data_IF_392921856523
#
_entry.id   IF_392921856523
#
_cell.length_a   1.000
_cell.length_b   1.000
_cell.length_c   1.000
_cell.angle_alpha   90.00
_cell.angle_beta   90.00
_cell.angle_gamma   90.00
#
_symmetry.space_group_name_H-M   'P 1'
#
loop_
_entity.id
_entity.type
_entity.pdbx_description
1 polymer ?
#
# COMPACT_ATOMS: atom_id res chain seq x y z
N UNK A 1 -7.62 -75.18 10.17
CA UNK A 1 -7.67 -73.95 10.69
C UNK A 1 -8.52 -73.29 9.42
N UNK A 2 -9.60 -73.18 9.20
CA UNK A 2 -10.47 -72.86 8.68
C UNK A 2 -11.72 -72.47 8.78
N UNK A 3 -11.45 -71.27 9.68
CA UNK A 3 -12.92 -70.79 10.49
C UNK A 3 -12.63 -69.49 9.99
N UNK A 4 -13.81 -68.63 10.15
CA UNK A 4 -14.20 -66.98 9.22
C UNK A 4 -13.67 -66.71 8.40
N UNK A 5 -14.69 -66.88 7.32
CA UNK A 5 -14.81 -67.02 6.02
C UNK A 5 -16.67 -66.19 5.54
N UNK A 6 -17.13 -66.70 6.81
CA UNK A 6 -18.91 -66.78 6.13
C UNK A 6 -19.77 -65.96 7.32
N UNK A 7 -19.96 -65.14 7.82
CA UNK A 7 -21.10 -65.00 8.66
C UNK A 7 -21.43 -63.14 8.30
N UNK A 8 -22.81 -63.02 7.69
CA UNK A 8 -23.02 -61.74 8.09
C UNK A 8 -23.97 -61.61 6.75
N UNK A 9 -23.84 -62.36 6.11
CA UNK A 9 -24.95 -62.21 4.73
C UNK A 9 -26.46 -62.65 5.50
N UNK A 10 -27.53 -62.10 5.87
CA UNK A 10 -28.71 -62.12 6.15
C UNK A 10 -29.88 -62.83 7.46
N UNK A 11 -30.51 -61.88 8.19
CA UNK A 11 -31.55 -61.56 8.67
C UNK A 11 -32.43 -60.00 8.91
N UNK A 12 -33.31 -59.85 8.19
CA UNK A 12 -34.69 -60.71 8.02
C UNK A 12 -35.57 -60.72 9.35
N UNK A 13 -36.35 -59.91 9.69
CA UNK A 13 -37.57 -58.84 8.78
C UNK A 13 -38.23 -58.67 9.85
N UNK A 14 -39.36 -57.76 9.85
CA UNK A 14 -40.26 -57.51 10.35
C UNK A 14 -40.95 -55.86 11.49
N UNK A 15 -41.90 -55.11 10.48
CA UNK A 15 -42.88 -54.66 11.18
C UNK A 15 -43.41 -54.33 9.89
N UNK A 16 -44.68 -54.65 10.56
CA UNK A 16 -46.21 -54.71 9.95
C UNK A 16 -46.76 -54.02 9.08
N UNK A 17 -47.86 -54.17 8.17
CA UNK A 17 -47.90 -53.15 7.13
C UNK A 17 -49.53 -52.22 7.94
N UNK A 18 -49.68 -50.76 8.17
CA UNK A 18 -51.02 -50.13 8.37
C UNK A 18 -50.90 -49.02 7.24
N UNK A 19 -51.67 -49.70 6.72
CA UNK A 19 -52.81 -48.35 5.85
C UNK A 19 -52.33 -47.18 4.61
N UNK A 20 -53.07 -47.82 3.48
CA UNK A 20 -52.87 -46.69 2.67
C UNK A 20 -53.82 -45.93 3.01
N UNK A 21 -53.00 -44.71 2.96
CA UNK A 21 -53.62 -43.25 3.53
C UNK A 21 -53.36 -42.43 2.01
N UNK A 22 -54.74 -42.39 0.56
CA UNK A 22 -54.81 -41.71 -0.55
C UNK A 22 -54.53 -40.11 0.20
N UNK A 23 -54.24 -39.43 -0.47
CA UNK A 23 -53.98 -38.09 -0.83
C UNK A 23 -54.56 -37.11 0.09
N UNK A 24 -54.11 -36.40 0.64
CA UNK A 24 -54.35 -34.68 1.24
C UNK A 24 -53.30 -34.32 0.51
N UNK A 25 -53.66 -33.79 -1.15
CA UNK A 25 -53.40 -32.88 -1.19
C UNK A 25 -53.22 -31.45 -0.78
N UNK A 26 -52.16 -31.07 -0.28
CA UNK A 26 -52.03 -29.55 0.45
C UNK A 26 -52.20 -29.13 -1.62
N UNK A 27 -53.25 -27.97 -1.42
CA UNK A 27 -53.40 -27.09 -2.66
C UNK A 27 -51.77 -26.86 -3.01
N UNK A 28 -51.33 -27.05 -4.08
CA UNK A 28 -49.96 -26.48 -4.87
C UNK A 28 -50.86 -25.57 -5.07
N UNK A 29 -50.12 -24.14 -4.08
CA UNK A 29 -50.29 -23.21 -4.18
C UNK A 29 -48.86 -22.85 -4.77
N UNK A 30 -49.06 -23.15 -6.23
CA UNK A 30 -47.73 -22.65 -7.49
C UNK A 30 -47.08 -22.21 -6.31
N UNK A 31 -45.90 -22.67 -6.18
CA UNK A 31 -44.72 -21.97 -5.99
C UNK A 31 -44.32 -21.46 -7.03
N UNK A 32 -44.22 -20.05 -6.23
CA UNK A 32 -44.06 -18.73 -6.84
C UNK A 32 -42.46 -19.56 -7.57
N UNK A 33 -42.92 -19.27 -8.80
CA UNK A 33 -41.51 -19.96 -10.14
C UNK A 33 -40.32 -19.40 -9.01
N UNK A 34 -39.36 -19.99 -8.47
CA UNK A 34 -38.15 -20.39 -7.94
C UNK A 34 -37.07 -19.76 -8.69
N UNK A 35 -36.94 -18.47 -9.00
CA UNK A 35 -36.07 -17.79 -10.01
C UNK A 35 -34.67 -18.48 -9.51
N UNK A 36 -34.42 -19.47 -9.81
CA UNK A 36 -32.92 -20.70 -9.74
C UNK A 36 -32.23 -19.45 -10.52
N UNK A 37 -30.84 -18.80 -9.10
CA UNK A 37 -29.41 -18.56 -10.06
C UNK A 37 -29.07 -18.97 -10.91
N UNK A 38 -29.33 -18.61 -12.07
CA UNK A 38 -29.13 -19.43 -13.31
C UNK A 38 -27.64 -18.75 -13.94
N UNK A 39 -27.24 -19.70 -14.52
CA UNK A 39 -25.28 -20.15 -14.98
C UNK A 39 -25.00 -18.72 -16.21
N UNK A 40 -24.41 -17.70 -16.43
CA UNK A 40 -23.86 -17.12 -17.17
C UNK A 40 -22.88 -17.36 -17.82
N UNK A 41 -23.02 -17.56 -18.71
CA UNK A 41 -21.94 -18.44 -19.88
C UNK A 41 -21.83 -17.20 -20.52
N UNK A 42 -21.96 -16.10 -20.89
CA UNK A 42 -21.48 -14.83 -21.59
C UNK A 42 -20.38 -14.54 -21.05
N UNK A 43 -19.61 -14.59 -19.75
CA UNK A 43 -18.73 -13.86 -19.35
C UNK A 43 -17.50 -14.59 -18.94
N UNK A 44 -17.79 -16.19 -18.64
CA UNK A 44 -17.10 -17.20 -18.56
C UNK A 44 -17.48 -17.72 -16.92
N UNK A 45 -16.79 -18.36 -16.39
CA UNK A 45 -16.94 -19.14 -15.27
C UNK A 45 -17.24 -18.31 -14.23
N UNK A 46 -18.14 -19.02 -13.27
CA UNK A 46 -18.41 -18.25 -11.41
C UNK A 46 -19.29 -17.02 -12.22
N UNK A 47 -20.03 -16.88 -13.40
CA UNK A 47 -20.67 -15.36 -13.15
C UNK A 47 -22.25 -17.09 -13.04
N UNK A 48 -23.01 -15.55 -13.12
CA UNK A 48 -24.37 -16.19 -12.73
C UNK A 48 -25.25 -15.25 -12.88
N UNK A 49 -26.59 -15.09 -13.36
CA UNK A 49 -27.25 -14.19 -13.83
C UNK A 49 -28.29 -13.57 -12.46
N UNK A 50 -27.73 -12.19 -12.26
CA UNK A 50 -28.83 -11.98 -11.20
C UNK A 50 -30.47 -12.05 -11.62
N UNK A 51 -31.09 -12.47 -10.70
CA UNK A 51 -32.59 -12.89 -10.65
C UNK A 51 -33.42 -11.37 -11.32
N UNK A 52 -34.40 -11.83 -13.10
CA UNK A 52 -34.86 -10.66 -13.17
C UNK A 52 -33.91 -9.66 -14.31
N UNK A 53 -32.81 -9.90 -14.36
CA UNK A 53 -31.71 -9.22 -15.28
C UNK A 53 -31.15 -9.81 -16.17
N UNK A 54 -30.40 -8.96 -17.28
CA UNK A 54 -29.85 -9.99 -18.21
C UNK A 54 -28.10 -9.37 -17.59
N UNK A 55 -27.87 -9.70 -15.81
CA UNK A 55 -26.69 -8.72 -15.88
C UNK A 55 -26.25 -9.99 -15.27
N UNK A 56 -24.97 -10.50 -15.17
CA UNK A 56 -24.18 -11.41 -14.78
C UNK A 56 -23.09 -11.21 -13.23
N UNK A 57 -23.67 -11.52 -12.14
CA UNK A 57 -22.46 -11.43 -11.19
C UNK A 57 -21.66 -12.51 -10.98
N UNK A 58 -20.27 -12.55 -10.80
CA UNK A 58 -19.31 -13.19 -10.00
C UNK A 58 -19.21 -12.81 -8.96
N UNK A 59 -19.00 -14.01 -7.48
CA UNK A 59 -18.49 -13.64 -6.38
C UNK A 59 -17.70 -14.04 -6.27
N UNK A 60 -16.88 -13.61 -5.82
CA UNK A 60 -15.51 -14.21 -5.41
C UNK A 60 -14.49 -13.66 -4.19
N UNK A 61 -13.26 -13.91 -4.05
CA UNK A 61 -12.83 -13.14 -2.92
C UNK A 61 -11.76 -14.51 -2.08
N UNK A 62 -11.25 -13.74 -0.88
CA UNK A 62 -10.09 -14.68 -0.40
C UNK A 62 -10.29 -14.59 1.69
N UNK A 63 -10.26 -15.75 2.48
CA UNK A 63 -9.94 -15.45 3.50
C UNK A 63 -8.45 -15.73 3.85
N UNK A 64 -7.79 -15.02 4.64
CA UNK A 64 -6.30 -15.18 4.93
C UNK A 64 -6.29 -14.79 6.22
N UNK A 65 -5.09 -15.76 7.10
CA UNK A 65 -4.72 -15.29 8.06
C UNK A 65 -2.94 -14.91 7.84
N UNK A 66 -2.62 -14.05 8.42
CA UNK A 66 -1.18 -14.07 8.48
C UNK A 66 -0.67 -13.79 9.55
N UNK A 67 0.58 -14.43 9.93
CA UNK A 67 1.81 -14.02 11.11
C UNK A 67 3.05 -13.74 11.23
N UNK A 68 3.01 -12.28 11.01
CA UNK A 68 4.44 -11.62 11.23
C UNK A 68 5.18 -11.27 12.24
N UNK A 69 6.27 -12.09 11.84
CA UNK A 69 7.55 -11.76 13.10
C UNK A 69 8.12 -10.51 12.74
N UNK A 70 8.73 -9.79 13.65
CA UNK A 70 9.40 -8.14 12.61
C UNK A 70 10.57 -8.29 13.68
N UNK A 71 12.27 -8.32 13.79
CA UNK A 71 12.79 -7.45 14.54
C UNK A 71 13.08 -6.48 15.16
N UNK A 72 13.23 -6.51 16.22
CA UNK A 72 12.86 -4.90 16.94
C UNK A 72 13.53 -3.81 16.34
N UNK A 73 12.45 -2.96 15.35
CA UNK A 73 12.30 -1.44 15.34
C UNK A 73 12.72 -0.54 16.44
N UNK A 74 13.70 0.52 16.87
CA UNK A 74 13.60 1.29 17.82
C UNK A 74 12.10 2.31 17.26
N UNK A 75 10.91 1.98 17.70
CA UNK A 75 9.61 2.90 17.60
C UNK A 75 9.92 3.82 18.31
N UNK A 76 9.77 5.17 18.28
CA UNK A 76 8.87 6.39 19.29
C UNK A 76 7.85 5.81 19.15
N UNK A 77 7.23 5.49 19.97
CA UNK A 77 5.61 5.51 20.22
C UNK A 77 5.22 7.60 19.75
N UNK A 78 4.32 7.26 19.06
CA UNK A 78 3.97 8.93 18.58
C UNK A 78 2.75 9.05 19.55
N UNK A 79 2.12 8.22 20.51
CA UNK A 79 1.07 8.55 21.31
C UNK A 79 0.82 8.06 22.54
N UNK A 80 2.00 8.37 23.34
CA UNK A 80 1.56 8.98 24.90
C UNK A 80 1.71 10.08 24.91
N UNK A 81 0.21 10.51 24.89
CA UNK A 81 -0.19 12.09 25.24
C UNK A 81 -0.44 11.84 26.84
N UNK A 82 0.01 11.99 27.70
CA UNK A 82 0.10 11.97 28.80
C UNK A 82 -0.94 13.28 29.33
N UNK A 83 -1.92 12.95 29.29
CA UNK A 83 -3.00 13.61 29.89
C UNK A 83 -2.90 14.23 30.95
N UNK A 84 -1.51 14.12 32.15
CA UNK A 84 -1.75 14.49 33.37
C UNK A 84 -0.66 15.54 33.18
N UNK A 85 -0.07 16.21 32.34
CA UNK A 85 0.61 17.25 32.42
C UNK A 85 -0.15 18.67 32.31
N UNK A 86 0.05 19.37 33.02
CA UNK A 86 -1.03 20.93 32.97
C UNK A 86 -0.72 21.85 31.73
N UNK A 87 -1.87 22.17 31.08
CA UNK A 87 -1.26 22.88 30.16
C UNK A 87 -0.63 23.96 30.04
N UNK A 88 0.19 24.61 31.18
CA UNK A 88 1.39 25.72 31.53
C UNK A 88 2.97 25.19 31.48
N UNK A 89 2.74 23.23 31.14
CA UNK A 89 4.12 22.93 30.97
C UNK A 89 4.73 23.44 29.51
N UNK A 90 5.09 23.85 29.17
CA UNK A 90 6.05 24.11 28.07
C UNK A 90 7.20 22.85 27.78
N UNK A 91 6.44 21.88 27.51
CA UNK A 91 7.29 20.35 27.05
C UNK A 91 7.10 20.10 26.16
N UNK A 92 7.30 20.66 25.18
CA UNK A 92 7.08 20.10 23.34
C UNK A 92 7.45 18.83 23.66
N UNK A 93 6.46 17.57 22.87
CA UNK A 93 6.49 16.56 23.36
C UNK A 93 7.41 15.81 21.63
N UNK A 94 8.85 16.40 21.84
CA UNK A 94 9.50 15.76 20.98
C UNK A 94 10.52 14.86 21.64
N UNK A 95 10.21 14.62 22.81
CA UNK A 95 10.77 13.75 23.55
C UNK A 95 10.60 12.82 23.41
N UNK A 96 11.54 12.07 22.68
CA UNK A 96 11.62 10.94 22.45
C UNK A 96 11.41 9.79 23.89
N UNK A 97 10.24 9.76 23.49
CA UNK A 97 9.82 8.65 25.54
C UNK A 97 10.45 7.79 25.21
N UNK A 98 11.37 7.58 26.48
CA UNK A 98 12.12 6.75 26.82
C UNK A 98 11.35 5.47 27.38
N UNK A 99 10.20 5.82 27.81
CA UNK A 99 9.37 4.93 28.07
C UNK A 99 7.96 3.82 26.87
N UNK A 100 8.16 4.38 25.74
CA UNK A 100 8.02 3.71 24.69
C UNK A 100 8.47 2.76 23.67
N UNK A 101 10.10 3.16 23.42
CA UNK A 101 10.20 2.46 22.70
C UNK A 101 10.56 0.87 23.11
N UNK A 102 9.85 0.06 22.11
CA UNK A 102 10.20 -1.09 21.66
C UNK A 102 11.15 -1.53 21.28
N UNK A 103 12.06 -2.14 22.24
CA UNK A 103 13.46 -2.47 22.02
C UNK A 103 12.90 -4.45 21.84
N UNK A 104 11.64 -4.51 21.94
CA UNK A 104 11.15 -5.91 21.26
C UNK A 104 10.72 -6.23 19.86
N UNK A 105 11.11 -7.30 19.17
CA UNK A 105 10.66 -8.14 18.47
C UNK A 105 9.15 -7.70 18.53
N UNK A 106 8.41 -7.63 16.66
CA UNK A 106 7.06 -7.69 17.34
C UNK A 106 6.68 -8.77 16.41
N UNK A 107 5.58 -9.84 17.15
CA UNK A 107 4.58 -10.57 16.28
C UNK A 107 3.14 -10.13 16.18
N UNK A 108 2.98 -10.09 15.54
CA UNK A 108 1.60 -9.30 14.92
C UNK A 108 0.93 -10.50 13.98
N UNK A 109 -0.56 -11.02 14.62
CA UNK A 109 -1.29 -11.91 13.94
C UNK A 109 -2.92 -11.05 13.72
N UNK A 110 -3.22 -11.25 12.64
CA UNK A 110 -4.44 -10.57 11.93
C UNK A 110 -5.26 -11.46 10.61
N UNK A 111 -6.33 -11.55 11.01
CA UNK A 111 -7.00 -12.24 9.59
C UNK A 111 -8.28 -11.27 9.06
N UNK A 112 -7.73 -11.34 7.30
CA UNK A 112 -8.76 -9.96 6.36
C UNK A 112 -9.31 -11.05 5.57
N UNK A 113 -10.51 -10.78 5.45
CA UNK A 113 -11.68 -11.31 4.31
C UNK A 113 -11.70 -10.40 3.18
N UNK A 114 -11.97 -10.66 2.14
CA UNK A 114 -12.02 -9.73 1.03
C UNK A 114 -13.56 -10.30 0.06
N UNK A 115 -14.39 -9.67 -0.44
CA UNK A 115 -15.28 -9.86 -1.19
C UNK A 115 -15.50 -8.94 -2.41
N UNK A 116 -15.46 -9.78 -3.69
CA UNK A 116 -15.55 -9.47 -4.77
C UNK A 116 -16.65 -9.58 -5.09
N UNK A 117 -17.53 -8.48 -5.93
CA UNK A 117 -18.43 -8.35 -6.64
C UNK A 117 -17.98 -7.59 -8.33
N UNK A 118 -18.01 -8.91 -9.24
CA UNK A 118 -17.90 -8.49 -10.45
C UNK A 118 -19.33 -8.47 -11.37
N UNK A 119 -20.01 -7.36 -11.82
CA UNK A 119 -21.11 -7.24 -12.45
C UNK A 119 -20.84 -6.78 -13.60
N UNK A 120 -21.49 -7.41 -14.57
CA UNK A 120 -21.33 -7.62 -15.69
C UNK A 120 -22.04 -7.30 -17.31
N UNK A 121 -23.12 -6.41 -18.35
CA UNK A 121 -24.28 -6.56 -18.60
C UNK A 121 -23.71 -6.59 -19.94
N UNK A 122 -23.55 -7.08 -21.26
CA UNK A 122 -23.86 -7.07 -22.65
C UNK A 122 -24.36 -6.08 -23.20
N UNK A 123 -23.71 -4.94 -23.51
CA UNK A 123 -24.83 -3.50 -24.25
C UNK A 123 -24.32 -3.17 -25.84
N UNK A 124 -25.17 -2.56 -26.24
CA UNK A 124 -24.97 -2.42 -28.31
C UNK A 124 -23.69 -1.39 -28.35
N UNK A 125 -23.15 -0.78 -26.64
CA UNK A 125 -21.59 -0.06 -27.03
C UNK A 125 -20.99 -0.81 -26.34
N UNK A 126 -20.72 -2.26 -26.07
CA UNK A 126 -19.64 -3.37 -25.56
C UNK A 126 -20.34 -3.37 -24.23
N UNK A 127 -19.44 -3.74 -23.33
CA UNK A 127 -19.37 -4.96 -22.00
C UNK A 127 -19.25 -3.61 -20.71
N UNK A 128 -20.59 -3.16 -20.05
CA UNK A 128 -21.12 -2.77 -18.72
C UNK A 128 -20.48 -3.30 -17.71
N UNK A 129 -19.41 -3.17 -16.84
CA UNK A 129 -18.64 -3.67 -16.15
C UNK A 129 -19.16 -2.50 -14.85
N UNK A 130 -19.58 -3.44 -13.68
CA UNK A 130 -19.54 -2.93 -12.23
C UNK A 130 -18.46 -3.79 -10.94
N UNK A 131 -17.52 -2.83 -10.94
CA UNK A 131 -16.46 -4.18 -9.87
C UNK A 131 -16.52 -3.47 -8.43
N UNK A 132 -16.72 -3.87 -7.25
CA UNK A 132 -16.37 -3.72 -6.13
C UNK A 132 -15.49 -4.92 -5.32
N UNK A 133 -14.56 -4.31 -4.77
CA UNK A 133 -13.23 -5.53 -3.39
C UNK A 133 -13.77 -4.35 -1.84
N UNK A 134 -14.17 -5.04 -0.96
CA UNK A 134 -14.59 -5.23 -0.01
C UNK A 134 -13.48 -5.66 0.80
N UNK A 135 -12.76 -5.09 2.06
CA UNK A 135 -12.07 -5.42 2.49
C UNK A 135 -12.43 -5.39 3.91
N UNK A 136 -12.59 -6.74 4.77
CA UNK A 136 -12.83 -6.82 5.86
C UNK A 136 -12.27 -7.41 6.90
N UNK A 137 -11.45 -6.53 8.27
CA UNK A 137 -10.47 -6.97 8.79
C UNK A 137 -10.38 -7.03 10.34
N UNK A 138 -10.36 -7.47 11.70
CA UNK A 138 -10.60 -7.08 12.66
C UNK A 138 -11.10 -5.81 12.87
N UNK A 139 -12.15 -4.59 13.43
CA UNK A 139 -12.84 -3.90 13.24
C UNK A 139 -12.78 -2.80 12.70
N UNK A 140 -12.60 -3.19 11.42
CA UNK A 140 -12.73 -2.18 10.24
C UNK A 140 -13.13 -2.79 9.08
N UNK A 141 -13.76 -2.38 7.85
CA UNK A 141 -14.15 -2.51 6.78
C UNK A 141 -14.32 -1.16 5.92
N UNK A 142 -13.40 -1.90 4.46
CA UNK A 142 -13.42 -0.77 3.58
C UNK A 142 -13.56 -1.09 2.36
N UNK A 143 -13.89 -0.10 1.21
CA UNK A 143 -13.64 -0.31 -0.23
C UNK A 143 -12.76 -0.28 -0.58
N UNK A 144 -12.00 -1.42 -1.01
CA UNK A 144 -10.54 -1.23 -1.66
C UNK A 144 -10.56 -0.70 -3.23
N UNK A 145 -11.63 -1.18 -4.05
CA UNK A 145 -11.87 -1.00 -5.65
C UNK A 145 -13.02 -0.81 -5.24
N UNK A 146 -13.77 0.14 -6.15
CA UNK A 146 -15.35 0.22 -6.37
C UNK A 146 -15.45 1.27 -7.89
N UNK A 147 -15.36 0.95 -8.88
CA UNK A 147 -15.57 1.17 -10.36
C UNK A 147 -16.42 0.77 -11.19
N UNK A 148 -16.95 1.82 -12.36
CA UNK A 148 -17.87 1.74 -13.22
C UNK A 148 -16.87 1.50 -14.49
N UNK A 149 -17.07 0.51 -15.79
CA UNK A 149 -16.31 0.27 -16.69
C UNK A 149 -16.78 0.17 -17.90
N UNK A 150 -17.04 1.45 -18.86
CA UNK A 150 -17.84 1.10 -20.12
C UNK A 150 -17.42 1.67 -21.26
N UNK A 151 -17.20 1.72 -22.39
CA UNK A 151 -16.42 1.72 -23.53
C UNK A 151 -15.00 2.57 -23.52
N UNK A 152 -14.69 1.68 -22.64
CA UNK A 152 -13.11 2.25 -22.39
C UNK A 152 -13.00 3.17 -20.84
N UNK A 153 -14.06 3.66 -20.81
CA UNK A 153 -14.55 5.07 -19.71
C UNK A 153 -14.24 3.79 -18.68
N UNK A 154 -13.21 4.38 -17.56
CA UNK A 154 -13.24 4.11 -16.03
C UNK A 154 -13.45 4.71 -15.21
N UNK A 155 -14.79 4.62 -13.99
CA UNK A 155 -14.45 5.80 -13.08
C UNK A 155 -15.23 5.49 -11.78
N UNK A 156 -14.17 5.86 -10.95
CA UNK A 156 -14.67 5.41 -9.49
C UNK A 156 -13.22 4.93 -8.93
N UNK A 157 -13.10 4.10 -7.89
CA UNK A 157 -11.95 4.26 -6.81
C UNK A 157 -11.22 2.65 -7.39
N UNK A 158 -9.95 2.97 -7.73
CA UNK A 158 -9.06 1.87 -8.21
C UNK A 158 -7.48 1.99 -8.01
N UNK A 159 -6.58 1.56 -7.76
CA UNK A 159 -5.32 1.76 -8.15
C UNK A 159 -4.72 2.59 -9.33
N UNK A 160 -3.45 3.46 -9.14
CA UNK A 160 -3.73 4.42 -10.24
C UNK A 160 -3.16 3.76 -11.68
N UNK A 161 -3.17 4.21 -12.50
CA UNK A 161 -2.51 3.62 -13.51
C UNK A 161 -0.89 4.01 -14.21
N UNK A 162 -0.35 4.45 -12.76
CA UNK A 162 0.87 4.45 -12.67
C UNK A 162 1.63 3.83 -12.39
N UNK A 163 1.08 2.66 -11.61
CA UNK A 163 1.26 1.41 -11.45
C UNK A 163 1.38 0.12 -12.11
N UNK A 164 3.11 0.05 -12.65
CA UNK A 164 3.45 -1.18 -13.51
C UNK A 164 3.21 -2.66 -12.81
N UNK A 165 4.04 -2.91 -12.07
CA UNK A 165 3.86 -4.70 -11.54
C UNK A 165 4.52 -4.81 -10.29
N UNK A 166 3.40 -5.72 -9.52
CA UNK A 166 3.52 -5.30 -8.19
C UNK A 166 4.44 -5.70 -7.22
N UNK A 167 4.93 -5.60 -6.12
CA UNK A 167 5.57 -5.94 -5.16
C UNK A 167 5.33 -7.41 -5.04
N UNK A 168 6.12 -8.67 -5.14
CA UNK A 168 5.88 -9.49 -4.54
C UNK A 168 6.09 -10.05 -2.94
N UNK A 169 6.50 -9.01 -1.97
CA UNK A 169 6.64 -8.88 -0.73
C UNK A 169 5.30 -9.46 0.20
N UNK A 170 5.01 -9.91 1.23
CA UNK A 170 4.10 -10.00 1.87
C UNK A 170 3.73 -8.69 2.96
N UNK A 171 4.93 -8.40 3.75
CA UNK A 171 5.23 -7.49 4.55
C UNK A 171 6.70 -7.04 5.17
N UNK A 172 7.13 -5.94 5.66
CA UNK A 172 8.31 -5.72 5.38
C UNK A 172 8.85 -5.19 4.24
N UNK A 173 10.04 -4.72 3.87
CA UNK A 173 10.97 -4.38 3.11
C UNK A 173 10.05 -3.06 2.23
N UNK A 174 10.39 -2.84 1.33
CA UNK A 174 9.87 -1.42 0.50
C UNK A 174 8.87 -1.99 -0.67
N UNK A 175 7.75 -1.21 -0.56
CA UNK A 175 6.38 -1.21 -1.31
C UNK A 175 6.78 0.02 -2.73
N UNK A 176 6.21 -0.28 -3.85
CA UNK A 176 5.67 0.84 -4.70
C UNK A 176 4.28 1.21 -4.18
N UNK A 177 4.30 2.67 -4.74
CA UNK A 177 2.99 3.38 -4.47
C UNK A 177 1.72 2.47 -5.02
N UNK A 178 1.12 1.62 -4.22
CA UNK A 178 -0.36 0.51 -3.83
C UNK A 178 -1.49 1.24 -3.68
N UNK A 179 -1.34 2.53 -3.14
CA UNK A 179 -2.60 3.23 -2.67
C UNK A 179 -3.96 3.57 -4.30
N UNK A 180 -5.21 3.15 -3.83
CA UNK A 180 -6.28 3.51 -4.17
C UNK A 180 -6.99 4.65 -4.34
N UNK A 181 -7.35 5.31 -5.28
CA UNK A 181 -8.05 6.62 -5.00
C UNK A 181 -9.21 6.88 -6.06
N UNK A 182 -10.20 7.23 -5.94
CA UNK A 182 -11.17 7.79 -6.90
C UNK A 182 -10.32 8.33 -8.17
N UNK A 183 -10.67 8.03 -8.96
CA UNK A 183 -10.09 8.53 -10.90
C UNK A 183 -11.15 8.35 -11.87
N UNK A 184 -11.09 9.38 -12.63
CA UNK A 184 -11.92 9.10 -14.19
C UNK A 184 -10.71 8.90 -15.40
N UNK A 185 -10.62 7.72 -15.80
CA UNK A 185 -9.88 7.58 -16.89
C UNK A 185 -10.65 6.44 -18.26
N UNK A 186 -9.75 7.04 -19.09
CA UNK A 186 -10.33 6.36 -20.58
C UNK A 186 -8.99 5.67 -21.32
N UNK A 187 -9.09 4.36 -21.50
CA UNK A 187 -8.60 3.24 -21.70
C UNK A 187 -8.50 3.22 -23.56
N UNK A 188 -7.94 3.12 -24.40
CA UNK A 188 -7.91 2.67 -26.00
C UNK A 188 -7.09 1.42 -25.68
N UNK A 189 -7.71 -0.02 -26.13
CA UNK A 189 -7.23 -1.19 -26.60
C UNK A 189 -6.94 -0.77 -27.84
N UNK A 190 -5.47 -1.43 -28.44
CA UNK A 190 -4.99 -1.08 -29.38
C UNK A 190 -4.11 -2.77 -30.06
N UNK A 191 -5.07 -3.84 -29.27
CA UNK A 191 -4.30 -5.26 -29.44
C UNK A 191 -3.10 -5.24 -28.43
N UNK A 192 -1.90 -5.69 -28.83
CA UNK A 192 -1.13 -5.84 -27.86
C UNK A 192 -0.74 -4.68 -27.51
N UNK A 193 -0.93 -3.61 -27.80
CA UNK A 193 -0.56 -2.28 -26.87
C UNK A 193 -2.16 -1.33 -25.97
N UNK A 194 -1.91 -1.15 -25.09
CA UNK A 194 -3.29 -0.60 -24.95
C UNK A 194 -2.57 0.63 -24.25
N UNK A 195 -3.18 2.28 -24.09
CA UNK A 195 -2.90 3.38 -24.15
C UNK A 195 -4.14 3.61 -22.85
N UNK A 196 -3.78 4.15 -22.09
CA UNK A 196 -4.75 5.47 -20.59
C UNK A 196 -4.28 6.56 -20.69
N UNK A 197 -5.19 7.44 -20.63
CA UNK A 197 -5.29 8.36 -19.45
C UNK A 197 -6.32 8.40 -18.48
N UNK A 198 -5.50 9.26 -17.32
CA UNK A 198 -6.42 8.87 -16.13
C UNK A 198 -6.32 10.82 -15.83
N UNK A 199 -7.35 10.98 -14.95
CA UNK A 199 -7.23 12.25 -13.85
C UNK A 199 -8.32 11.50 -12.53
N UNK A 200 -6.90 11.67 -12.02
CA UNK A 200 -6.78 10.70 -10.54
C UNK A 200 -6.85 12.02 -9.13
N UNK A 201 -7.61 11.06 -8.27
CA UNK A 201 -7.28 12.13 -6.77
C UNK A 201 -6.15 12.19 -6.30
N UNK A 202 -5.88 13.52 -5.71
CA UNK A 202 -4.40 13.83 -5.29
C UNK A 202 -3.81 13.24 -4.34
N UNK A 203 -2.87 12.56 -4.36
CA UNK A 203 -2.05 11.28 -3.76
C UNK A 203 -1.24 11.52 -3.10
N UNK A 204 -1.34 12.74 -2.48
CA UNK A 204 -0.59 14.07 -1.10
C UNK A 204 -0.44 13.61 0.30
N UNK A 205 0.15 12.44 0.46
CA UNK A 205 0.40 11.80 1.76
C UNK A 205 0.80 12.77 3.13
N UNK A 206 -0.53 12.95 3.59
CA UNK A 206 -0.73 14.11 4.72
C UNK A 206 0.56 13.57 5.81
N UNK A 207 1.50 14.43 5.61
CA UNK A 207 2.35 14.78 6.85
C UNK A 207 2.76 16.33 7.00
N UNK A 208 1.64 16.21 7.88
CA UNK A 208 1.12 17.58 8.80
C UNK A 208 2.94 17.76 9.11
N UNK A 209 4.05 18.73 8.38
CA UNK A 209 4.94 18.94 9.25
C UNK A 209 5.10 20.18 9.80
N UNK A 210 4.08 20.44 11.44
CA UNK A 210 4.14 21.22 12.34
C UNK A 210 5.89 21.39 12.52
N UNK A 211 5.89 23.11 12.05
CA UNK A 211 7.49 23.62 12.33
C UNK A 211 7.56 23.30 13.86
N UNK A 212 9.22 22.98 14.00
CA UNK A 212 9.61 22.71 14.83
C UNK A 212 9.62 24.57 15.87
N UNK A 213 9.15 24.48 16.72
CA UNK A 213 9.22 25.73 17.94
C UNK A 213 10.36 25.34 18.94
N UNK A 214 11.47 26.85 19.03
CA UNK A 214 12.37 26.37 19.70
C UNK A 214 12.18 27.96 20.33
N UNK A 215 12.36 28.11 21.71
CA UNK A 215 11.88 29.27 22.72
C UNK A 215 10.97 30.23 22.09
N UNK A 216 9.76 29.37 21.74
CA UNK A 216 8.85 30.62 21.42
C UNK A 216 8.67 30.69 20.03
N UNK A 217 10.20 30.77 19.19
CA UNK A 217 10.58 31.00 18.06
C UNK A 217 10.07 30.21 16.83
N UNK A 218 9.63 30.04 15.48
CA UNK A 218 9.37 28.77 14.79
C UNK A 218 10.61 28.82 14.14
N UNK A 219 11.55 27.80 14.27
CA UNK A 219 12.80 27.80 13.49
C UNK A 219 12.47 26.43 12.76
N UNK A 220 11.94 26.49 11.45
CA UNK A 220 11.06 25.77 10.89
C UNK A 220 10.20 26.08 9.80
N UNK A 221 10.60 25.97 8.19
CA UNK A 221 9.86 26.61 7.65
C UNK A 221 9.12 24.77 6.97
N UNK A 222 8.24 24.76 7.77
CA UNK A 222 7.31 23.40 7.50
C UNK A 222 6.51 23.46 5.98
N UNK A 223 6.30 23.51 5.14
CA UNK A 223 5.09 23.41 3.81
C UNK A 223 4.05 23.27 4.64
N UNK A 224 3.37 23.91 5.11
CA UNK A 224 1.94 23.75 5.17
C UNK A 224 1.22 23.30 3.80
N UNK A 225 0.92 21.80 3.03
CA UNK A 225 0.24 21.94 1.81
C UNK A 225 -0.96 22.13 1.69
N UNK A 226 -1.57 23.41 0.81
CA UNK A 226 -2.35 23.68 0.38
C UNK A 226 -2.95 22.63 -0.57
N UNK A 227 -4.64 21.99 0.06
CA UNK A 227 -5.01 20.80 -0.71
C UNK A 227 -4.48 21.15 -2.32
N UNK A 228 -4.06 20.47 -3.41
CA UNK A 228 -4.20 20.42 -4.59
C UNK A 228 -5.44 20.81 -5.34
N UNK A 229 -5.15 21.92 -6.37
CA UNK A 229 -6.80 22.93 -7.07
C UNK A 229 -6.84 21.77 -8.21
N UNK A 230 -6.58 20.99 -8.56
CA UNK A 230 -6.56 19.73 -9.96
C UNK A 230 -6.14 18.13 -9.36
N UNK A 231 -6.72 17.27 -10.09
CA UNK A 231 -6.63 16.21 -10.28
C UNK A 231 -5.07 15.77 -10.20
N UNK A 232 -4.23 14.81 -10.44
CA UNK A 232 -3.14 14.26 -10.86
C UNK A 232 -2.99 13.80 -12.08
N UNK A 233 -2.94 14.39 -13.00
CA UNK A 233 -2.67 13.62 -14.36
C UNK A 233 -1.90 11.94 -14.74
N UNK A 234 -2.27 11.17 -15.11
CA UNK A 234 -1.41 10.05 -15.25
C UNK A 234 -1.75 9.42 -16.68
N UNK A 235 -0.48 9.24 -17.87
CA UNK A 235 -0.56 8.54 -18.97
C UNK A 235 0.07 7.43 -18.64
N UNK A 236 -0.07 6.41 -19.11
CA UNK A 236 0.17 4.69 -19.18
C UNK A 236 -0.30 4.43 -20.30
N UNK A 237 1.15 3.44 -20.75
CA UNK A 237 1.14 2.37 -21.92
C UNK A 237 1.28 1.29 -21.40
N UNK A 238 0.81 0.21 -21.80
CA UNK A 238 0.89 -1.25 -21.78
C UNK A 238 1.62 -2.10 -22.75
N UNK A 239 2.55 -2.72 -23.05
CA UNK A 239 2.40 -3.77 -24.31
C UNK A 239 2.56 -5.34 -23.55
N UNK A 240 1.71 -6.17 -24.24
CA UNK A 240 1.70 -7.39 -23.73
C UNK A 240 1.40 -8.20 -25.51
N UNK A 241 2.85 -9.45 -25.12
CA UNK A 241 2.25 -9.78 -26.00
C UNK A 241 2.98 -11.82 -26.11
N UNK A 242 2.51 -12.63 -25.87
CA UNK A 242 2.62 -14.21 -25.29
C UNK A 242 3.07 -14.10 -23.64
N UNK A 243 4.25 -14.30 -23.67
CA UNK A 243 5.31 -14.17 -22.29
C UNK A 243 6.23 -12.93 -22.07
N UNK A 244 5.78 -11.78 -23.00
CA UNK A 244 6.24 -10.35 -22.44
C UNK A 244 5.30 -9.42 -22.26
N UNK A 245 6.12 -8.40 -21.41
CA UNK A 245 4.68 -7.29 -20.69
C UNK A 245 5.94 -6.48 -20.49
N UNK A 246 5.13 -4.83 -21.49
CA UNK A 246 6.20 -3.64 -20.87
C UNK A 246 5.21 -3.20 -20.28
N UNK A 247 5.34 -2.02 -19.25
CA UNK A 247 4.69 -0.92 -18.77
C UNK A 247 5.68 0.36 -18.81
N UNK A 248 5.08 1.63 -19.49
CA UNK A 248 5.61 2.92 -19.08
C UNK A 248 4.32 3.91 -18.49
N UNK A 249 4.85 4.35 -17.40
CA UNK A 249 3.68 5.26 -17.47
C UNK A 249 4.51 6.97 -16.87
N UNK A 250 3.65 8.14 -16.72
CA UNK A 250 4.19 9.52 -16.40
C UNK A 250 2.87 9.86 -15.61
N UNK A 251 2.98 10.37 -14.53
CA UNK A 251 2.37 11.20 -13.77
C UNK A 251 2.51 12.66 -13.66
N UNK A 252 1.67 13.37 -13.55
CA UNK A 252 1.62 15.35 -13.40
C UNK A 252 0.97 15.61 -12.10
N UNK A 253 1.19 15.79 -11.44
CA UNK A 253 1.01 16.30 -9.93
C UNK A 253 0.86 17.94 -9.48
N UNK A 254 0.10 18.66 -9.01
CA UNK A 254 0.27 20.41 -8.54
C UNK A 254 0.63 20.30 -7.09
N UNK A 255 1.80 21.07 -6.75
CA UNK A 255 1.96 21.30 -5.66
C UNK A 255 2.27 22.82 -4.69
N UNK A 256 0.77 22.97 -3.69
CA UNK A 256 0.87 24.15 -3.78
C UNK A 256 1.35 24.45 -2.12
N UNK A 257 1.88 25.54 -1.56
CA UNK A 257 2.10 26.28 -0.52
C UNK A 257 0.99 26.81 -0.12
N UNK A 258 0.38 26.61 1.58
CA UNK A 258 -0.44 27.00 2.24
C UNK A 258 0.29 28.21 2.96
N UNK A 259 -0.59 29.15 3.85
CA UNK A 259 -0.40 30.29 4.54
C UNK A 259 0.80 29.92 5.63
N UNK A 260 1.74 30.48 5.15
CA UNK A 260 3.13 30.54 6.67
C UNK A 260 2.56 31.64 7.03
N UNK A 261 2.26 31.42 8.66
CA UNK A 261 1.69 32.46 9.76
C UNK A 261 2.14 33.72 9.69
N UNK A 262 2.10 34.61 10.05
CA UNK A 262 2.39 35.94 10.00
C UNK A 262 2.98 35.87 11.18
N UNK A 263 4.43 35.84 10.98
CA UNK A 263 5.69 35.77 12.89
C UNK A 263 7.15 35.05 12.02
N UNK A 264 6.56 34.52 11.84
CA UNK A 264 7.63 32.70 11.06
C UNK A 264 8.73 33.54 9.55
N UNK A 265 8.48 34.88 9.17
CA UNK A 265 9.23 35.58 8.14
C UNK A 265 9.97 36.92 9.21
N UNK A 266 11.01 36.92 9.86
CA UNK A 266 11.73 38.33 10.30
C UNK A 266 11.77 39.12 9.44
N UNK A 267 11.21 39.74 8.38
CA UNK A 267 11.59 40.89 7.46
C UNK A 267 10.09 41.05 6.35
N UNK A 268 9.12 41.05 7.10
CA UNK A 268 7.75 41.74 7.09
C UNK A 268 7.04 41.18 5.52
N UNK A 269 7.75 39.92 5.48
CA UNK A 269 7.15 39.14 3.98
C UNK A 269 5.52 38.43 4.16
N UNK A 270 4.47 38.91 3.19
CA UNK A 270 3.69 38.55 3.39
C UNK A 270 3.38 37.18 3.06
N UNK A 271 2.31 36.40 2.74
CA UNK A 271 2.32 34.68 2.25
C UNK A 271 2.99 35.14 0.86
N UNK A 272 3.45 33.69 0.74
CA UNK A 272 3.95 33.31 -0.52
C UNK A 272 2.71 32.05 -0.72
N UNK A 273 1.71 32.32 -1.51
CA UNK A 273 1.21 30.94 -2.01
C UNK A 273 1.60 30.43 -3.38
N UNK A 274 2.35 29.58 -3.69
CA UNK A 274 3.22 29.10 -4.46
C UNK A 274 2.60 28.18 -5.39
N UNK A 275 2.42 27.42 -6.34
CA UNK A 275 1.86 27.05 -7.11
C UNK A 275 3.25 26.55 -7.98
N UNK A 276 3.30 24.86 -7.60
CA UNK A 276 4.24 24.51 -8.83
C UNK A 276 3.84 23.01 -8.77
N UNK A 277 4.85 22.03 -9.78
CA UNK A 277 4.49 21.13 -10.42
C UNK A 277 5.53 20.11 -10.41
N UNK A 278 4.78 18.84 -9.94
CA UNK A 278 5.61 17.47 -9.46
C UNK A 278 5.41 16.62 -10.95
N UNK A 279 6.35 16.00 -11.29
CA UNK A 279 6.18 14.66 -12.06
C UNK A 279 6.75 13.89 -11.42
N UNK A 280 5.98 12.85 -12.05
CA UNK A 280 7.23 11.07 -11.94
C UNK A 280 7.06 10.06 -13.07
N UNK A 281 7.53 9.15 -13.45
CA UNK A 281 7.99 8.29 -15.02
C UNK A 281 8.08 6.64 -13.93
N UNK A 282 7.97 6.04 -14.34
CA UNK A 282 8.22 4.56 -14.68
C UNK A 282 8.18 4.00 -15.65
N UNK A 283 8.92 2.66 -15.28
CA UNK A 283 9.25 2.06 -16.70
C UNK A 283 9.30 0.70 -15.91
N UNK A 284 8.74 -0.56 -16.73
CA UNK A 284 9.43 -1.70 -16.24
C UNK A 284 8.27 -2.40 -17.06
N UNK A 285 9.58 -4.25 -16.88
CA UNK A 285 8.98 -5.71 -18.11
C UNK A 285 9.08 -6.60 -17.05
N UNK A 286 8.40 -7.52 -17.43
CA UNK A 286 8.32 -8.95 -17.33
C UNK A 286 7.69 -9.65 -18.54
N UNK A 287 9.00 -10.78 -18.16
CA UNK A 287 8.85 -11.84 -19.09
C UNK A 287 9.54 -13.12 -18.46
N UNK A 288 8.90 -14.34 -19.56
CA UNK A 288 9.18 -15.63 -19.20
C UNK A 288 10.64 -15.72 -19.90
N UNK A 289 11.89 -16.19 -18.91
CA UNK A 289 12.87 -16.30 -19.58
C UNK A 289 13.26 -17.89 -19.43
N UNK A 290 12.02 -18.77 -18.67
CA UNK A 290 12.01 -20.11 -18.92
C UNK A 290 10.80 -20.59 -19.02
N UNK A 291 10.46 -21.76 -19.15
CA UNK A 291 8.98 -21.71 -19.03
C UNK A 291 8.34 -22.45 -17.92
N UNK A 292 9.01 -21.76 -17.04
CA UNK A 292 8.30 -21.74 -15.14
C UNK A 292 9.43 -20.79 -14.09
N UNK A 293 10.04 -20.36 -15.18
CA UNK A 293 10.55 -18.64 -14.64
C UNK A 293 10.27 -17.40 -15.12
N UNK A 294 9.92 -16.26 -14.17
CA UNK A 294 9.48 -15.07 -15.14
C UNK A 294 10.13 -14.63 -14.40
N UNK A 295 10.66 -12.97 -14.82
CA UNK A 295 11.37 -12.02 -14.15
C UNK A 295 10.75 -10.65 -14.91
N UNK A 296 10.95 -10.06 -13.79
CA UNK A 296 10.32 -8.70 -13.48
C UNK A 296 11.24 -7.60 -13.30
N UNK A 297 11.72 -6.24 -14.13
CA UNK A 297 12.55 -5.41 -13.55
C UNK A 297 11.40 -4.13 -13.80
N UNK A 298 11.19 -3.32 -13.00
CA UNK A 298 10.56 -2.00 -12.89
C UNK A 298 11.53 -0.94 -11.79
N UNK A 299 11.74 0.03 -12.41
CA UNK A 299 11.81 1.25 -11.82
C UNK A 299 10.96 2.51 -12.03
N UNK A 300 11.15 3.53 -10.98
CA UNK A 300 10.36 5.07 -10.88
C UNK A 300 11.33 5.68 -10.48
N UNK A 301 10.82 7.02 -11.08
CA UNK A 301 11.85 8.51 -10.84
C UNK A 301 11.03 9.44 -10.47
N UNK A 302 10.87 10.42 -9.77
CA UNK A 302 10.43 11.50 -9.32
C UNK A 302 11.04 12.38 -8.87
N UNK A 303 10.13 13.84 -9.42
CA UNK A 303 10.54 15.41 -8.99
C UNK A 303 9.30 15.80 -8.37
N UNK A 304 9.82 15.93 -7.18
CA UNK A 304 8.25 16.45 -6.31
C UNK A 304 6.92 15.69 -6.69
N UNK A 305 7.08 14.47 -6.73
CA UNK A 305 6.12 13.41 -6.70
C UNK A 305 6.11 12.17 -6.24
N UNK A 306 6.74 12.21 -4.88
CA UNK A 306 7.43 11.31 -4.41
C UNK A 306 6.24 9.92 -3.93
N UNK A 307 5.04 10.42 -3.73
CA UNK A 307 3.77 9.53 -3.33
C UNK A 307 3.61 8.46 -4.48
N UNK A 308 4.41 8.59 -5.79
CA UNK A 308 4.43 7.89 -6.76
C UNK A 308 5.71 6.58 -6.23
N UNK A 309 6.70 7.22 -5.69
CA UNK A 309 7.65 5.92 -5.51
C UNK A 309 7.17 4.81 -4.48
N UNK A 310 6.62 5.32 -3.71
CA UNK A 310 6.41 4.25 -2.38
C UNK A 310 7.52 4.23 -1.42
N UNK A 311 8.39 5.10 -1.70
CA UNK A 311 9.58 5.05 -0.39
C UNK A 311 9.18 6.10 0.72
N UNK A 312 8.47 4.84 1.56
CA UNK A 312 8.35 5.46 3.13
C UNK A 312 9.12 4.44 4.18
N UNK A 313 8.96 5.40 5.35
CA UNK A 313 9.79 4.74 6.31
C UNK A 313 8.96 4.23 7.84
N UNK A 314 8.26 3.26 7.78
CA UNK A 314 7.49 2.90 8.79
C UNK A 314 7.95 1.74 10.08
N UNK A 315 7.85 2.20 10.84
CA UNK A 315 8.35 1.55 12.32
C UNK A 315 9.82 0.76 11.87
N UNK A 316 10.72 1.91 11.99
CA UNK A 316 12.01 2.06 11.98
C UNK A 316 12.90 2.62 13.46
N UNK A 317 14.13 2.64 13.55
CA UNK A 317 14.68 3.02 14.41
C UNK A 317 14.85 4.82 14.51
N UNK A 318 14.29 5.64 13.34
CA UNK A 318 14.69 6.96 13.08
C UNK A 318 13.35 6.78 11.76
N UNK A 319 12.85 7.98 12.19
CA UNK A 319 11.91 8.64 10.92
C UNK A 319 12.81 9.28 9.84
N UNK A 320 12.42 9.71 8.85
CA UNK A 320 13.15 10.21 7.98
C UNK A 320 11.68 10.46 6.80
N UNK A 321 11.29 11.64 7.18
CA UNK A 321 10.20 12.28 6.50
C UNK A 321 10.39 12.58 4.71
N UNK A 322 9.47 12.08 4.12
CA UNK A 322 9.30 12.52 3.04
C UNK A 322 8.59 13.73 2.59
N UNK A 323 8.72 14.35 1.44
CA UNK A 323 7.84 15.77 1.32
C UNK A 323 8.18 16.00 -0.23
N UNK A 324 7.41 16.58 -0.85
CA UNK A 324 7.29 16.64 -2.87
C UNK A 324 8.30 17.76 -3.08
N UNK A 325 7.89 18.83 -1.53
CA UNK A 325 9.08 20.18 -1.84
C UNK A 325 9.21 20.59 -0.71
N UNK A 326 10.19 21.83 -0.46
CA UNK A 326 10.06 22.52 0.60
C UNK A 326 10.47 24.21 0.42
N UNK A 327 10.19 24.76 1.45
CA UNK A 327 10.37 26.43 1.32
C UNK A 327 11.48 26.91 1.50
N UNK A 328 12.37 27.66 0.64
CA UNK A 328 13.78 28.54 0.94
C UNK A 328 13.10 29.55 2.18
N UNK A 329 14.40 30.37 2.66
CA UNK A 329 13.97 31.58 3.67
C UNK A 329 13.49 32.51 2.65
N UNK A 330 13.77 32.31 1.33
CA UNK A 330 13.71 33.81 0.46
C UNK A 330 12.23 33.28 -0.18
N UNK A 331 11.09 32.33 0.16
CA UNK A 331 10.13 31.64 -0.11
C UNK A 331 9.80 31.44 -1.44
N UNK A 332 10.87 30.51 -2.16
CA UNK A 332 10.84 29.92 -3.19
C UNK A 332 10.95 28.27 -2.84
N UNK A 333 9.91 27.60 -3.56
CA UNK A 333 9.73 26.28 -3.58
C UNK A 333 10.82 25.50 -4.27
N UNK A 334 11.32 24.58 -3.59
CA UNK A 334 12.92 23.46 -3.86
C UNK A 334 11.76 22.18 -3.78
N UNK A 335 11.36 21.50 -5.23
CA UNK A 335 11.23 20.15 -4.79
C UNK A 335 12.60 19.19 -4.91
N UNK A 336 11.79 17.88 -4.49
CA UNK A 336 12.95 16.58 -4.06
C UNK A 336 12.86 15.96 -4.97
N UNK A 337 14.06 15.31 -4.93
CA UNK A 337 14.29 13.93 -5.73
C UNK A 337 14.39 12.54 -5.14
N UNK A 338 13.55 11.99 -6.12
CA UNK A 338 13.84 10.10 -6.04
C UNK A 338 13.51 8.90 -7.16
N UNK A 339 14.18 7.90 -6.59
CA UNK A 339 14.08 6.93 -7.59
C UNK A 339 13.90 5.52 -6.62
N UNK A 340 13.47 4.31 -7.24
CA UNK A 340 13.21 3.33 -6.98
C UNK A 340 13.44 2.24 -7.92
N UNK A 341 13.91 1.18 -7.31
CA UNK A 341 14.02 0.27 -8.40
C UNK A 341 13.66 -1.09 -7.77
N UNK A 342 12.97 -2.05 -8.38
CA UNK A 342 12.36 -3.37 -8.31
C UNK A 342 12.68 -4.42 -9.34
N UNK A 343 13.07 -5.23 -8.39
CA UNK A 343 13.41 -7.09 -9.22
C UNK A 343 12.89 -8.10 -8.51
N UNK A 344 12.37 -9.24 -9.39
CA UNK A 344 12.03 -10.02 -9.17
C UNK A 344 12.18 -11.28 -9.92
N UNK A 345 12.72 -12.36 -9.42
CA UNK A 345 12.34 -13.92 -10.16
C UNK A 345 11.53 -14.38 -9.81
N UNK A 346 10.55 -15.04 -10.02
CA UNK A 346 9.68 -15.71 -9.78
C UNK A 346 9.54 -17.59 -10.84
N UNK A 347 10.33 -17.99 -10.04
CA UNK A 347 10.32 -19.76 -10.28
C UNK A 347 9.53 -20.73 -9.77
N UNK A 348 8.78 -21.47 -10.73
CA UNK A 348 7.88 -23.14 -10.50
C UNK A 348 8.83 -24.05 -10.37
N UNK A 349 9.39 -24.49 -9.22
CA UNK A 349 9.92 -25.61 -8.98
C UNK A 349 8.77 -27.25 -9.22
N UNK A 350 7.94 -26.91 -9.07
CA UNK A 350 6.53 -27.95 -9.52
C UNK A 350 5.16 -27.06 -9.46
N UNK A 351 4.04 -27.51 -10.07
CA UNK A 351 2.97 -27.47 -10.31
C UNK A 351 2.14 -26.27 -8.60
N UNK A 352 2.69 -27.04 -7.28
CA UNK A 352 2.29 -26.70 -6.45
C UNK A 352 3.17 -25.78 -5.40
N UNK A 353 4.45 -25.64 -6.19
CA UNK A 353 5.54 -25.35 -5.23
C UNK A 353 6.44 -24.12 -5.71
N UNK A 354 6.09 -22.85 -5.60
CA UNK A 354 6.71 -21.62 -6.34
C UNK A 354 8.01 -21.06 -5.07
N UNK A 355 8.37 -20.31 -5.49
CA UNK A 355 9.72 -19.25 -4.94
C UNK A 355 9.40 -18.20 -5.46
N UNK A 356 10.06 -16.82 -4.99
CA UNK A 356 9.97 -15.93 -5.38
C UNK A 356 11.53 -15.21 -4.77
N UNK A 357 12.23 -15.04 -5.26
CA UNK A 357 13.48 -14.04 -4.51
C UNK A 357 13.37 -12.27 -5.39
N UNK A 358 13.13 -11.58 -4.59
CA UNK A 358 13.08 -10.25 -4.97
C UNK A 358 14.03 -9.06 -4.18
N UNK A 359 14.43 -8.02 -4.93
CA UNK A 359 14.80 -7.12 -4.05
C UNK A 359 14.22 -5.60 -4.72
N UNK A 360 14.67 -4.93 -3.67
CA UNK A 360 14.69 -3.06 -4.20
C UNK A 360 15.80 -2.60 -3.57
N UNK A 361 15.66 -1.42 -4.20
CA UNK A 361 17.09 -0.49 -4.09
C UNK A 361 15.88 1.07 -4.28
N UNK A 362 16.66 2.45 -3.04
CA UNK A 362 15.92 3.15 -3.51
C UNK A 362 16.53 4.46 -3.04
N UNK A 363 16.27 5.47 -3.49
CA UNK A 363 16.70 7.36 -2.89
C UNK A 363 15.79 8.07 -2.76
N UNK A 364 15.84 8.63 -1.80
CA UNK A 364 15.35 10.21 -1.30
C UNK A 364 16.49 11.11 -1.55
N UNK A 365 16.34 12.42 -1.97
CA UNK A 365 17.16 13.14 -1.75
C UNK A 365 16.28 14.62 -2.00
N UNK A 366 16.65 15.10 -0.75
CA UNK A 366 15.78 16.78 -0.08
C UNK A 366 17.07 17.59 -1.14
N UNK A 367 16.33 19.16 -1.04
CA UNK A 367 17.34 19.98 -1.92
C UNK A 367 18.40 20.29 -0.67
N UNK A 368 19.21 20.21 -1.12
CA UNK A 368 19.59 21.57 -0.30
C UNK A 368 20.23 22.62 -0.21
N UNK A 369 19.31 23.31 -0.07
CA UNK A 369 19.11 25.11 -0.61
C UNK A 369 19.00 25.29 0.92
N UNK A 370 18.00 24.71 1.71
CA UNK A 370 17.68 24.53 3.15
C UNK A 370 18.67 24.55 4.36
N UNK A 371 19.75 24.05 3.76
CA UNK A 371 20.85 23.81 4.44
C UNK A 371 21.61 25.30 5.24
N UNK A 372 20.85 25.91 6.38
CA UNK A 372 21.37 27.41 6.06
C UNK A 372 21.21 27.54 7.90
N UNK A 373 21.87 27.66 8.51
CA UNK A 373 22.00 28.11 10.06
C UNK A 373 21.22 29.03 10.85
N UNK A 374 20.60 28.41 11.35
CA UNK A 374 19.71 28.96 12.35
C UNK A 374 19.99 28.94 13.95
N UNK A 375 20.84 28.71 14.44
CA UNK A 375 21.76 28.82 15.80
C UNK A 375 22.82 29.17 15.70
N UNK A 376 23.31 30.23 16.04
CA UNK A 376 24.82 31.17 16.60
C UNK A 376 24.89 29.86 17.85
N UNK A 377 25.70 29.16 18.33
CA UNK A 377 25.63 28.43 19.57
C UNK A 377 25.61 29.50 20.75
N UNK A 378 26.34 30.58 20.53
CA UNK A 378 26.37 31.93 21.52
C UNK A 378 24.73 32.23 21.89
N UNK A 379 24.11 32.62 21.17
CA UNK A 379 22.56 33.17 21.51
C UNK A 379 21.84 32.05 22.21
N UNK A 380 22.07 30.78 22.73
CA UNK A 380 21.56 29.63 23.47
C UNK A 380 22.30 29.23 24.17
N UNK A 381 21.86 30.28 25.30
CA UNK A 381 22.31 30.14 27.21
C UNK A 381 22.01 28.74 27.39
N UNK A 382 22.95 27.83 27.58
CA UNK A 382 22.77 26.53 28.50
C UNK A 382 22.66 25.49 27.03
N UNK A 383 23.74 24.49 27.60
CA UNK A 383 23.72 22.99 26.70
C UNK A 383 22.55 22.84 26.38
N UNK A 384 22.31 22.49 24.85
CA UNK A 384 21.84 21.65 23.67
C UNK A 384 22.49 20.97 22.66
N UNK A 385 23.24 20.20 23.39
CA UNK A 385 24.16 19.31 22.51
C UNK A 385 23.19 18.33 21.81
N UNK A 386 21.89 18.09 21.71
CA UNK A 386 20.96 17.65 21.04
C UNK A 386 19.92 18.25 19.88
N UNK A 387 19.24 19.58 20.04
CA UNK A 387 19.28 20.16 19.38
C UNK A 387 19.51 20.91 17.93
N UNK A 388 20.86 21.36 18.23
CA UNK A 388 21.76 21.88 16.86
C UNK A 388 21.79 20.77 15.93
N UNK A 389 22.02 19.40 16.13
CA UNK A 389 22.38 18.30 15.19
C UNK A 389 21.02 17.61 14.52
N UNK A 390 19.87 17.62 15.10
CA UNK A 390 18.63 17.25 14.47
C UNK A 390 18.98 17.97 13.05
N UNK A 391 18.83 19.21 13.31
CA UNK A 391 18.88 20.39 11.89
C UNK A 391 19.90 20.13 10.92
N UNK A 392 21.23 19.66 11.41
CA UNK A 392 21.96 18.82 10.11
C UNK A 392 21.67 18.55 9.34
N UNK A 393 20.68 17.12 9.77
CA UNK A 393 19.68 16.31 8.76
C UNK A 393 18.87 16.72 7.96
N UNK A 394 18.01 18.16 8.77
CA UNK A 394 16.64 18.38 7.89
C UNK A 394 17.50 19.01 6.23
N UNK A 395 16.78 19.44 5.54
CA UNK A 395 16.03 18.40 4.97
C UNK A 395 16.95 17.08 4.60
N UNK A 396 16.03 15.46 5.24
CA UNK A 396 16.20 14.61 5.16
C UNK A 396 17.14 13.66 3.77
N UNK A 397 17.76 13.14 3.66
CA UNK A 397 18.40 12.29 2.06
C UNK A 397 18.59 11.10 2.61
N UNK A 398 18.11 10.01 1.92
CA UNK A 398 18.42 8.87 2.77
C UNK A 398 18.60 7.61 1.11
N UNK A 399 18.91 6.55 1.48
CA UNK A 399 19.11 5.40 0.33
C UNK A 399 18.48 4.05 1.59
N UNK A 400 17.88 3.38 0.57
CA UNK A 400 17.00 2.12 1.51
C UNK A 400 17.02 1.36 0.38
N UNK A 401 17.29 -0.21 0.80
CA UNK A 401 17.54 -1.57 0.03
C UNK A 401 17.08 -2.40 0.72
N UNK A 402 15.76 -3.56 0.01
CA UNK A 402 15.45 -4.89 0.53
C UNK A 402 16.24 -6.02 -0.05
N UNK A 403 15.59 -7.03 0.24
CA UNK A 403 16.31 -8.69 -0.18
C UNK A 403 15.33 -9.65 0.37
N UNK A 404 14.90 -9.86 -0.40
CA UNK A 404 13.55 -11.25 0.15
C UNK A 404 13.29 -12.39 -0.32
N UNK A 405 12.90 -13.43 0.16
CA UNK A 405 12.14 -14.43 -0.72
C UNK A 405 11.10 -14.79 0.28
N UNK A 406 9.99 -15.36 -0.70
CA UNK A 406 9.08 -16.38 -0.89
C UNK A 406 8.62 -17.52 -1.24
N UNK A 407 8.36 -18.34 -0.77
CA UNK A 407 8.15 -19.68 -1.28
C UNK A 407 6.38 -19.76 -0.71
N UNK A 408 5.78 -20.15 -2.16
CA UNK A 408 4.22 -20.53 -1.98
C UNK A 408 4.02 -22.41 -2.25
N UNK A 409 3.14 -22.61 -1.24
CA UNK A 409 3.01 -24.15 -1.28
C UNK A 409 1.38 -23.89 -2.18
N UNK A 410 1.02 -24.73 -2.72
CA UNK A 410 -0.60 -24.07 -3.47
C UNK A 410 -0.84 -26.30 -3.54
N UNK A 411 -1.39 -27.11 -2.29
CA UNK A 411 -1.81 -28.18 -2.56
C UNK A 411 -2.92 -28.83 -2.94
N UNK A 412 -3.95 -27.42 -3.09
CA UNK A 412 -5.20 -27.64 -3.86
C UNK A 412 -5.53 -26.02 -4.33
N UNK A 413 -6.31 -26.24 -5.51
CA UNK A 413 -6.91 -25.11 -6.11
C UNK A 413 -7.44 -24.38 -5.19
N UNK A 414 -7.06 -22.89 -5.17
CA UNK A 414 -7.63 -21.73 -4.60
C UNK A 414 -7.20 -21.70 -2.78
N UNK A 415 -6.04 -22.98 -2.38
CA UNK A 415 -5.31 -22.72 -1.22
C UNK A 415 -3.98 -22.38 -1.51
N UNK A 416 -3.54 -21.38 -0.94
CA UNK A 416 -2.03 -21.29 -0.86
C UNK A 416 -1.09 -20.83 0.76
N UNK A 417 -0.78 -21.68 0.99
CA UNK A 417 0.48 -21.41 2.24
C UNK A 417 1.66 -20.72 1.66
N UNK A 418 1.86 -19.57 2.28
CA UNK A 418 2.94 -18.63 1.52
C UNK A 418 4.13 -18.38 2.91
N UNK A 419 5.45 -18.54 2.97
CA UNK A 419 6.43 -18.22 4.42
C UNK A 419 7.07 -17.46 3.38
N UNK A 420 7.53 -16.34 3.34
CA UNK A 420 8.36 -14.88 3.64
C UNK A 420 9.07 -14.49 4.24
N UNK A 421 10.71 -14.38 3.97
CA UNK A 421 11.49 -13.12 5.12
C UNK A 421 12.19 -12.53 3.70
N UNK A 422 12.49 -11.15 4.76
CA UNK A 422 13.22 -10.08 3.97
C UNK A 422 13.70 -9.52 4.87
N UNK A 423 14.87 -8.89 4.31
CA UNK A 423 15.60 -7.95 4.77
C UNK A 423 15.38 -6.32 4.43
N UNK A 424 15.50 -5.35 5.02
CA UNK A 424 15.64 -4.06 4.92
C UNK A 424 16.84 -2.87 5.22
N UNK A 425 17.43 -2.38 4.87
CA UNK A 425 18.24 -1.58 5.60
C UNK A 425 18.45 -0.06 4.88
N UNK A 426 18.10 0.63 5.48
CA UNK A 426 18.11 2.24 5.14
C UNK A 426 19.17 3.10 5.93
N UNK A 427 20.21 3.59 5.18
CA UNK A 427 20.93 4.48 5.26
C UNK A 427 20.92 6.12 4.91
N UNK A 428 20.44 6.67 6.08
CA UNK A 428 20.63 8.14 6.08
C UNK A 428 21.60 9.16 5.56
N UNK A 429 21.71 9.99 4.77
CA UNK A 429 23.23 10.56 4.22
C UNK A 429 23.85 11.12 5.41
N UNK A 430 23.20 11.98 6.55
CA UNK A 430 23.74 12.13 7.53
C UNK A 430 23.13 11.54 9.12
N UNK A 431 24.02 11.57 10.40
CA UNK A 431 23.87 11.07 11.41
C UNK A 431 22.31 11.21 11.77
N UNK A 432 21.48 10.77 12.22
CA UNK A 432 20.44 11.18 12.61
C UNK A 432 20.65 10.50 14.78
N UNK A 433 19.72 11.49 15.52
CA UNK A 433 20.20 11.03 16.71
C UNK A 433 18.85 9.91 16.92
N UNK A 434 19.07 8.70 18.14
CA UNK A 434 17.98 7.79 17.98
C UNK A 434 17.92 8.14 19.80
N UNK A 435 18.56 9.18 20.85
CA UNK A 435 18.60 8.98 22.05
C UNK A 435 19.31 10.19 22.64
N UNK A 436 18.95 10.59 23.78
CA UNK A 436 19.71 11.67 24.95
C UNK A 436 19.48 10.86 26.12
N UNK A 437 20.64 10.66 26.73
CA UNK A 437 20.63 9.94 27.79
C UNK A 437 22.11 11.18 29.03
N UNK A 438 21.28 11.74 29.86
CA UNK A 438 22.17 12.78 30.46
C UNK A 438 22.66 13.31 29.06
N UNK A 439 23.80 13.97 29.00
CA UNK A 439 25.23 14.21 28.03
C UNK A 439 25.41 13.64 27.51
N UNK A 440 24.89 12.39 27.35
CA UNK A 440 25.51 11.41 26.01
C UNK A 440 24.14 11.61 25.03
N UNK A 441 24.62 11.69 23.42
CA UNK A 441 23.51 12.18 22.57
C UNK A 441 23.66 10.40 21.53
N UNK A 442 23.57 9.43 21.65
CA UNK A 442 23.34 8.57 20.95
C UNK A 442 22.65 8.80 19.15
N UNK A 443 23.47 8.27 18.28
CA UNK A 443 23.07 8.77 17.05
C UNK A 443 23.48 7.31 16.24
N UNK A 444 22.78 7.66 15.41
CA UNK A 444 22.84 6.12 13.76
C UNK A 444 22.81 6.53 12.79
N UNK A 445 23.35 5.94 11.54
CA UNK A 445 23.43 6.56 9.95
C UNK A 445 22.40 5.73 9.74
N UNK A 446 22.15 4.22 9.91
CA UNK A 446 21.66 3.40 9.33
C UNK A 446 20.98 2.30 10.17
N UNK A 447 19.83 2.27 9.93
CA UNK A 447 18.75 1.12 10.27
C UNK A 447 18.18 0.01 9.26
N UNK A 448 18.07 -1.35 10.09
CA UNK A 448 17.66 -2.44 9.69
C UNK A 448 17.34 -3.38 10.22
N UNK A 449 16.53 -4.41 9.22
CA UNK A 449 15.48 -5.07 10.20
C UNK A 449 15.08 -6.47 8.80
N UNK A 450 15.36 -7.73 9.86
CA UNK A 450 14.54 -8.78 9.16
C UNK A 450 12.56 -9.13 9.79
N UNK A 451 12.21 -9.17 8.81
CA UNK A 451 10.78 -9.65 8.62
C UNK A 451 10.38 -11.05 8.09
N UNK A 452 9.66 -11.85 8.59
CA UNK A 452 9.56 -13.39 8.64
C UNK A 452 7.81 -13.40 8.72
N UNK A 453 7.32 -13.40 7.47
CA UNK A 453 5.50 -13.95 7.57
C UNK A 453 5.17 -15.27 6.95
N UNK A 454 4.06 -15.64 7.47
CA UNK A 454 3.42 -16.92 7.66
C UNK A 454 2.22 -16.56 6.66
N UNK A 455 1.69 -17.01 5.90
CA UNK A 455 0.77 -16.29 5.07
C UNK A 455 -0.11 -17.63 4.82
N UNK A 456 -1.36 -17.60 5.20
CA UNK A 456 -1.83 -18.67 4.82
C UNK A 456 -3.80 -18.54 4.54
N UNK A 457 -4.05 -18.31 2.90
CA UNK A 457 -4.49 -17.67 2.29
C UNK A 457 -5.79 -18.78 1.58
N UNK A 458 -7.48 -18.86 1.81
CA UNK A 458 -8.09 -19.49 0.64
C UNK A 458 -8.67 -18.67 -0.28
N UNK A 459 -8.44 -18.53 -1.22
CA UNK A 459 -9.80 -17.54 -2.24
C UNK A 459 -10.51 -18.86 -3.00
N UNK A 460 -11.63 -17.80 -3.33
CA UNK A 460 -13.11 -18.71 -3.78
C UNK A 460 -13.78 -17.94 -4.94
#
# INVERSE_FOLDING_TARGET
MKLVKSLLLGSAAGIVAVGSAVAADLPVRKAAPVDYVQVCSAFGTGYFYIPGTDTCLRVGGFVRYESRWTDAGWSVDGNTYDNTVPADADTLSTRINRDGGRDTSQFNQFARGSIQLDARTATEFGTLRSYAEIFVDTGSTSLDSGFIEFAGLTLGKRGTYFRGFGSPIIAGGQWMAINSGPLAAYTADLGPVSLTISAESDRDIFEDHDGVTIDGDVVGYGFDNASSGMPDFVAAMRYSDGGFTAHLAGALTEIRSGFAPAGAVAAGGGSIPGTTYGYALTAGVSFEALPTTTFTLQGAYSVGAHSYLGLGQADRRFELPVSDAYLTDTGSVKKTEGWVLNASVNHAWTPQIAQILYGSYGEYKAPAALRNGLIDPADIGGGLNGAAAQYNNMPNSFSTWSLGTRVDWTPVAGLTVSGDVNYVETAAKNRVFTNVVGDTVASTKKDDRWTATLRVQRSF
#
